data_IF_572916249891
#
_entry.id   IF_572916249891
#
_cell.length_a   1.000
_cell.length_b   1.000
_cell.length_c   1.000
_cell.angle_alpha   90.00
_cell.angle_beta   90.00
_cell.angle_gamma   90.00
#
_symmetry.space_group_name_H-M   'P 1'
#
loop_
_entity.id
_entity.type
_entity.pdbx_description
1 polymer ?
#
# COMPACT_ATOMS: atom_id res chain seq x y z
N UNK A 1 40.38 0.56 66.25
CA UNK A 1 39.71 1.83 65.28
C UNK A 1 39.75 2.17 64.40
N UNK A 2 39.52 1.51 63.05
CA UNK A 2 39.25 2.04 61.62
C UNK A 2 40.57 1.52 60.04
N UNK A 3 40.25 0.81 60.31
CA UNK A 3 40.56 0.77 58.40
C UNK A 3 41.64 -0.30 57.62
N UNK A 4 41.30 -1.05 56.93
CA UNK A 4 41.54 -1.02 55.57
C UNK A 4 41.69 -2.40 54.84
N UNK A 5 39.97 -2.95 54.66
CA UNK A 5 39.56 -3.99 53.79
C UNK A 5 39.70 -3.78 52.28
N UNK A 6 40.83 -4.54 51.39
CA UNK A 6 40.47 -4.33 50.20
C UNK A 6 39.21 -4.99 49.68
N UNK A 7 38.53 -4.99 49.46
CA UNK A 7 37.37 -5.87 48.79
C UNK A 7 37.01 -5.14 47.46
N UNK A 8 37.84 -5.76 46.18
CA UNK A 8 37.54 -5.12 44.70
C UNK A 8 36.28 -5.92 43.97
N UNK A 9 35.04 -5.64 44.29
CA UNK A 9 34.16 -6.39 43.73
C UNK A 9 33.65 -5.72 42.29
N UNK A 10 34.51 -6.43 41.60
CA UNK A 10 33.56 -5.87 39.75
C UNK A 10 32.72 -6.22 39.67
N UNK A 11 31.77 -5.13 39.42
CA UNK A 11 30.25 -5.19 39.09
C UNK A 11 30.63 -5.52 37.55
N UNK A 12 30.53 -6.31 37.14
CA UNK A 12 29.78 -6.35 35.30
C UNK A 12 29.01 -5.62 34.99
N UNK A 13 28.99 -4.85 34.21
CA UNK A 13 28.19 -4.09 33.41
C UNK A 13 27.72 -4.87 32.45
N UNK A 14 26.31 -5.67 32.85
CA UNK A 14 25.36 -6.46 31.94
C UNK A 14 24.41 -5.23 31.58
N UNK A 15 25.10 -4.38 30.61
CA UNK A 15 24.09 -3.92 29.82
C UNK A 15 23.66 -4.76 28.76
N UNK A 16 22.25 -5.34 28.63
CA UNK A 16 21.79 -5.87 27.78
C UNK A 16 21.23 -4.47 26.83
N UNK A 17 22.04 -4.31 25.97
CA UNK A 17 22.25 -3.83 24.56
C UNK A 17 20.65 -4.47 23.65
N UNK A 18 19.62 -4.05 24.49
CA UNK A 18 18.58 -4.27 23.39
C UNK A 18 19.14 -3.16 22.18
N UNK A 19 19.03 -3.92 20.97
CA UNK A 19 19.52 -3.46 19.53
C UNK A 19 18.08 -2.78 19.32
N UNK A 20 18.13 -1.32 19.87
CA UNK A 20 16.87 -0.84 19.01
C UNK A 20 16.84 -0.52 17.90
N UNK A 21 16.81 -1.35 16.95
CA UNK A 21 16.55 -1.46 15.27
C UNK A 21 15.99 -0.01 15.18
N UNK A 22 16.11 0.76 14.88
CA UNK A 22 15.39 2.13 14.58
C UNK A 22 14.54 1.61 13.56
N UNK A 23 13.20 2.27 13.68
CA UNK A 23 12.06 1.96 13.28
C UNK A 23 12.50 2.73 11.31
N UNK A 24 12.94 1.86 10.17
CA UNK A 24 12.56 2.79 8.92
C UNK A 24 11.38 3.63 8.64
N UNK A 25 12.37 4.94 8.56
CA UNK A 25 11.47 6.31 7.79
C UNK A 25 11.41 5.92 6.56
N UNK A 26 9.94 6.15 5.90
CA UNK A 26 9.62 6.43 5.11
C UNK A 26 10.55 7.18 4.20
N UNK A 27 11.02 7.26 2.97
CA UNK A 27 11.66 7.55 1.79
C UNK A 27 11.42 8.30 1.05
N UNK A 28 12.05 8.95 0.04
CA UNK A 28 11.99 9.08 -1.42
C UNK A 28 12.60 8.47 -2.49
N UNK A 29 12.01 7.74 -3.31
CA UNK A 29 12.81 7.15 -4.45
C UNK A 29 13.00 7.67 -5.41
N UNK A 30 14.35 8.37 -5.99
CA UNK A 30 14.43 9.46 -7.04
C UNK A 30 14.28 8.89 -8.47
N UNK A 31 13.09 9.17 -9.17
CA UNK A 31 13.07 8.42 -10.46
C UNK A 31 12.42 9.24 -11.43
N UNK A 32 13.17 9.81 -12.72
CA UNK A 32 13.39 10.64 -13.82
C UNK A 32 12.14 9.93 -15.14
N UNK A 33 12.01 8.30 -14.98
CA UNK A 33 11.18 7.88 -15.93
C UNK A 33 10.51 6.79 -15.30
N UNK A 34 9.89 5.97 -16.15
CA UNK A 34 9.48 5.08 -15.85
C UNK A 34 10.00 4.29 -14.32
N UNK A 35 9.17 3.64 -13.56
CA UNK A 35 9.76 2.75 -12.11
C UNK A 35 9.36 1.77 -12.37
N UNK A 36 10.02 0.94 -12.28
CA UNK A 36 10.12 -0.90 -12.08
C UNK A 36 10.10 -0.98 -10.75
N UNK A 37 8.97 -1.80 -10.26
CA UNK A 37 9.04 -2.21 -9.14
C UNK A 37 9.22 -3.98 -9.06
N UNK A 38 10.95 -4.39 -8.96
CA UNK A 38 11.81 -5.53 -8.84
C UNK A 38 10.92 -6.48 -8.33
N UNK A 39 10.22 -6.53 -7.37
CA UNK A 39 9.30 -7.86 -6.56
C UNK A 39 8.37 -8.07 -7.68
N UNK A 40 7.81 -7.28 -8.09
CA UNK A 40 5.80 -7.38 -9.28
C UNK A 40 6.52 -7.25 -10.48
N UNK A 41 7.62 -6.85 -10.85
CA UNK A 41 8.11 -6.25 -12.23
C UNK A 41 6.67 -5.27 -13.12
N UNK A 42 5.93 -5.04 -12.09
CA UNK A 42 5.03 -3.56 -12.31
C UNK A 42 5.69 -2.73 -12.55
N UNK A 43 5.46 -1.87 -13.80
CA UNK A 43 5.81 -0.40 -14.48
C UNK A 43 4.88 0.81 -14.01
N UNK A 44 5.67 1.58 -13.09
CA UNK A 44 5.03 2.83 -12.51
C UNK A 44 5.70 4.08 -13.56
N UNK A 45 4.64 4.19 -14.78
CA UNK A 45 4.92 5.17 -15.63
C UNK A 45 5.18 6.87 -15.36
N UNK A 46 5.71 7.65 -15.87
CA UNK A 46 6.04 9.24 -15.33
C UNK A 46 4.27 9.64 -15.72
N UNK A 47 3.94 9.10 -16.22
CA UNK A 47 2.64 9.70 -16.75
C UNK A 47 1.52 8.96 -17.01
N UNK A 48 -0.05 8.77 -17.56
CA UNK A 48 -0.55 7.94 -17.86
C UNK A 48 -2.05 8.62 -17.67
N UNK A 49 -2.82 9.10 -19.08
CA UNK A 49 -3.81 9.62 -19.18
C UNK A 49 -3.70 10.95 -18.58
N UNK A 50 -4.36 11.58 -17.50
CA UNK A 50 -4.62 12.95 -16.65
C UNK A 50 -3.90 13.26 -15.90
N UNK A 51 -3.25 11.80 -15.35
CA UNK A 51 -2.22 11.94 -14.34
C UNK A 51 -0.42 11.73 -14.36
N UNK A 52 -0.42 12.63 -13.16
CA UNK A 52 1.19 12.67 -13.16
C UNK A 52 1.74 12.45 -12.10
N UNK A 53 2.89 11.44 -12.33
CA UNK A 53 3.30 10.93 -10.79
C UNK A 53 4.19 11.75 -10.16
N UNK A 54 3.64 12.09 -8.65
CA UNK A 54 4.34 13.21 -8.20
C UNK A 54 5.52 12.58 -7.21
N UNK A 55 5.23 11.21 -6.78
CA UNK A 55 6.17 11.30 -5.84
C UNK A 55 6.34 8.89 -5.78
N UNK A 56 7.07 8.66 -5.23
CA UNK A 56 7.52 7.25 -4.91
C UNK A 56 8.07 7.38 -3.96
N UNK A 57 7.56 6.73 -2.59
CA UNK A 57 8.05 6.85 -1.33
C UNK A 57 8.49 4.84 -1.11
N UNK A 58 9.72 4.91 -0.29
CA UNK A 58 9.61 3.26 0.39
C UNK A 58 9.46 3.63 1.56
N UNK A 59 8.80 2.24 1.85
CA UNK A 59 8.51 1.80 4.03
C UNK A 59 9.67 1.31 4.01
N UNK A 60 10.37 0.41 3.35
CA UNK A 60 11.11 -0.19 3.89
C UNK A 60 12.31 -0.75 3.51
N UNK A 61 13.60 -0.98 3.52
CA UNK A 61 15.33 -1.11 3.09
C UNK A 61 15.10 -1.73 1.55
N UNK A 62 14.35 -2.74 1.77
CA UNK A 62 14.46 -3.17 0.37
C UNK A 62 13.69 -3.08 -0.54
N UNK A 63 12.39 -1.63 -0.72
CA UNK A 63 11.45 -0.90 -1.13
C UNK A 63 10.24 -2.48 -1.53
N UNK A 64 10.45 -3.28 -0.71
CA UNK A 64 9.36 -4.23 -0.71
C UNK A 64 7.97 -3.55 -0.38
N UNK A 65 8.07 -2.49 0.43
CA UNK A 65 6.68 -2.29 0.96
C UNK A 65 6.74 -0.16 -0.10
N UNK A 66 5.96 0.13 -1.06
CA UNK A 66 5.91 1.57 -1.56
C UNK A 66 4.87 1.71 -1.80
N UNK A 67 4.42 3.19 -1.96
CA UNK A 67 3.72 4.06 -2.43
C UNK A 67 4.32 4.81 -3.54
N UNK A 68 3.45 4.65 -4.79
CA UNK A 68 3.51 5.71 -6.02
C UNK A 68 2.08 6.54 -5.94
N UNK A 69 2.53 8.18 -5.90
CA UNK A 69 1.28 9.33 -6.11
C UNK A 69 1.57 9.76 -7.60
N UNK A 70 0.25 9.76 -7.72
CA UNK A 70 -0.39 10.63 -8.74
C UNK A 70 -1.67 11.16 -8.52
N UNK A 71 -1.20 12.76 -9.23
CA UNK A 71 -2.06 13.91 -9.34
C UNK A 71 -2.77 13.93 -10.76
N UNK A 72 -3.75 14.42 -10.71
CA UNK A 72 -4.59 14.60 -12.25
C UNK A 72 -4.03 16.51 -12.45
N UNK A 73 -3.77 16.61 -13.84
CA UNK A 73 -3.01 17.30 -14.38
C UNK A 73 -4.05 18.24 -14.37
N UNK A 74 -5.27 18.12 -14.35
CA UNK A 74 -6.61 18.53 -14.80
C UNK A 74 -7.24 19.34 -13.69
N UNK A 75 -7.06 20.72 -13.62
CA UNK A 75 -6.97 21.65 -12.68
C UNK A 75 -8.90 21.44 -12.35
N UNK A 76 -10.01 21.66 -13.19
CA UNK A 76 -11.19 21.16 -12.91
C UNK A 76 -11.91 20.05 -12.74
N UNK A 77 -10.57 18.43 -12.44
CA UNK A 77 -11.14 17.39 -12.42
C UNK A 77 -9.47 17.11 -11.29
N UNK A 78 -9.78 17.52 -9.94
CA UNK A 78 -8.46 17.27 -9.15
C UNK A 78 -8.91 15.45 -8.36
N UNK A 79 -8.13 14.81 -9.06
CA UNK A 79 -7.72 13.31 -8.68
C UNK A 79 -6.66 12.93 -8.60
N UNK A 80 -6.75 12.45 -6.90
CA UNK A 80 -5.63 11.82 -6.46
C UNK A 80 -5.34 10.44 -6.77
N UNK A 81 -4.92 9.28 -7.38
CA UNK A 81 -4.84 8.19 -6.96
C UNK A 81 -2.80 8.04 -6.41
N UNK A 82 -3.02 7.20 -5.20
CA UNK A 82 -1.84 6.18 -4.84
C UNK A 82 -2.06 4.72 -5.19
N UNK A 83 -1.46 4.56 -5.57
CA UNK A 83 -0.77 3.20 -5.50
C UNK A 83 0.18 2.37 -4.70
N UNK A 84 0.04 1.55 -3.91
CA UNK A 84 0.96 1.05 -3.63
C UNK A 84 0.92 -0.64 -3.53
N UNK A 85 2.25 -1.18 -3.59
CA UNK A 85 2.82 -2.48 -3.57
C UNK A 85 3.25 -3.01 -2.13
N UNK A 86 3.12 -3.69 -1.29
CA UNK A 86 3.74 -4.10 -0.37
C UNK A 86 3.09 -5.38 0.34
N UNK A 87 4.16 -6.66 0.88
CA UNK A 87 4.24 -7.47 1.30
C UNK A 87 2.80 -8.37 1.42
N UNK A 88 2.48 -9.53 0.82
CA UNK A 88 1.01 -9.93 1.06
C UNK A 88 0.97 -10.82 2.61
N UNK A 89 0.10 -10.85 3.54
CA UNK A 89 0.07 -10.94 5.12
C UNK A 89 0.48 -12.94 4.93
N UNK A 90 1.69 -13.12 5.76
CA UNK A 90 2.25 -14.45 5.37
C UNK A 90 1.64 -15.33 6.57
N UNK A 91 1.17 -16.75 5.91
CA UNK A 91 1.39 -17.95 6.83
C UNK A 91 2.48 -18.49 7.42
N UNK A 92 2.86 -18.95 8.49
CA UNK A 92 3.90 -19.36 8.89
C UNK A 92 3.27 -20.72 9.45
N UNK A 93 3.28 -21.83 8.89
CA UNK A 93 3.29 -23.08 9.16
C UNK A 93 4.43 -24.30 8.96
N UNK A 94 4.92 -25.28 10.10
CA UNK A 94 5.42 -25.72 10.00
C UNK A 94 4.79 -27.48 9.86
N UNK A 95 4.78 -28.25 8.68
CA UNK A 95 4.22 -29.23 8.63
C UNK A 95 2.50 -29.60 8.50
N UNK A 96 1.80 -28.40 8.14
CA UNK A 96 0.26 -28.24 7.82
C UNK A 96 0.18 -28.74 6.03
N UNK A 97 -0.61 -29.76 6.02
CA UNK A 97 -1.19 -30.09 4.51
C UNK A 97 -1.36 -28.88 3.61
N UNK A 98 -1.41 -28.69 2.42
CA UNK A 98 -1.15 -27.06 1.79
C UNK A 98 -2.51 -26.77 1.61
N UNK A 99 -3.95 -27.71 1.57
CA UNK A 99 -5.36 -27.14 1.94
C UNK A 99 -5.45 -26.22 2.85
N UNK A 100 -4.61 -26.68 3.97
CA UNK A 100 -4.91 -25.85 5.22
C UNK A 100 -4.52 -24.51 4.99
N UNK A 101 -2.87 -24.25 4.76
CA UNK A 101 -2.45 -23.49 4.30
C UNK A 101 -3.18 -22.58 3.54
N UNK A 102 -3.76 -22.73 2.28
CA UNK A 102 -4.50 -22.11 1.25
C UNK A 102 -5.55 -21.39 2.18
N UNK A 103 -6.27 -22.38 2.89
CA UNK A 103 -7.42 -21.96 3.50
C UNK A 103 -7.35 -20.56 4.78
N UNK A 104 -6.16 -21.14 5.32
CA UNK A 104 -5.60 -19.66 6.16
C UNK A 104 -5.07 -18.72 5.78
N UNK A 105 -4.28 -18.82 4.63
CA UNK A 105 -4.45 -17.57 3.57
C UNK A 105 -5.07 -17.11 3.11
N UNK A 106 -6.45 -17.39 2.69
CA UNK A 106 -7.54 -16.77 2.09
C UNK A 106 -7.99 -15.94 3.37
N UNK A 107 -7.82 -16.40 4.23
CA UNK A 107 -8.71 -16.13 5.51
C UNK A 107 -7.86 -14.71 6.14
N UNK A 108 -6.61 -14.74 6.15
CA UNK A 108 -5.30 -13.74 6.38
C UNK A 108 -5.86 -12.65 5.39
N UNK A 109 -5.98 -12.67 3.89
CA UNK A 109 -6.39 -11.81 3.37
C UNK A 109 -8.00 -11.03 3.17
N UNK A 110 -8.64 -12.00 3.50
CA UNK A 110 -10.17 -11.49 4.15
C UNK A 110 -10.08 -10.14 5.18
N UNK A 111 -9.19 -10.86 6.36
CA UNK A 111 -8.58 -10.05 7.70
C UNK A 111 -8.46 -8.45 7.26
N UNK A 112 -7.00 -8.68 6.64
CA UNK A 112 -6.63 -7.67 5.99
C UNK A 112 -7.69 -6.93 5.02
N UNK A 113 -8.19 -6.76 4.15
CA UNK A 113 -9.17 -6.60 3.62
C UNK A 113 -10.27 -5.71 4.27
N UNK A 114 -10.58 -6.24 5.38
CA UNK A 114 -11.50 -5.33 6.59
C UNK A 114 -10.65 -4.67 6.88
N UNK A 115 -9.34 -5.10 7.55
CA UNK A 115 -8.36 -3.80 8.47
C UNK A 115 -8.37 -2.79 7.28
N UNK A 116 -7.61 -3.03 6.01
CA UNK A 116 -7.60 -1.67 5.40
C UNK A 116 -8.86 -0.76 5.12
N UNK A 117 -9.97 -1.70 5.10
CA UNK A 117 -11.36 -0.18 5.30
C UNK A 117 -11.45 0.19 6.68
N UNK A 118 -11.86 -0.51 7.56
CA UNK A 118 -11.40 0.07 9.08
C UNK A 118 -10.42 0.97 9.76
N UNK A 119 -9.28 1.09 8.50
CA UNK A 119 -8.35 2.11 8.75
C UNK A 119 -8.64 3.41 8.28
N UNK A 120 -9.42 3.17 6.74
CA UNK A 120 -10.13 4.77 6.37
C UNK A 120 -10.87 5.04 7.17
N UNK A 121 -12.03 4.72 7.43
CA UNK A 121 -13.36 4.51 8.55
C UNK A 121 -12.50 5.37 9.26
N UNK A 122 -11.59 5.22 10.30
CA UNK A 122 -10.74 5.77 11.40
C UNK A 122 -10.23 6.42 11.34
N UNK A 123 -9.42 7.29 9.96
CA UNK A 123 -8.84 8.08 10.00
C UNK A 123 -9.92 9.44 9.13
N UNK A 124 -11.43 9.35 8.53
CA UNK A 124 -12.16 9.91 8.26
C UNK A 124 -13.41 9.81 8.39
N UNK A 125 -13.36 10.82 9.85
CA UNK A 125 -14.12 11.22 10.83
C UNK A 125 -16.07 11.20 10.21
N UNK A 126 -15.86 11.49 8.94
CA UNK A 126 -16.99 11.15 8.22
C UNK A 126 -17.74 10.26 7.76
N UNK A 127 -16.62 9.56 7.42
CA UNK A 127 -16.55 8.42 6.65
C UNK A 127 -17.30 7.52 6.81
N UNK A 128 -18.31 7.25 5.72
CA UNK A 128 -18.94 5.79 5.51
C UNK A 128 -18.47 5.10 3.96
N UNK A 129 -19.11 3.73 4.36
CA UNK A 129 -18.73 2.68 3.58
C UNK A 129 -20.20 2.88 2.21
N UNK A 130 -20.13 3.16 1.09
CA UNK A 130 -21.13 3.49 0.26
C UNK A 130 -21.56 2.35 -0.78
N UNK A 131 -20.37 1.36 -1.21
CA UNK A 131 -20.01 0.45 -1.81
C UNK A 131 -19.26 -0.71 -1.30
N UNK A 132 -19.45 -1.74 -1.87
CA UNK A 132 -18.52 -2.75 -1.95
C UNK A 132 -18.96 -4.01 -3.13
N UNK A 133 -17.52 -4.34 -3.81
CA UNK A 133 -17.95 -5.25 -4.90
C UNK A 133 -16.48 -5.46 -5.62
N UNK A 134 -16.38 -7.15 -5.38
CA UNK A 134 -15.49 -7.88 -6.81
C UNK A 134 -15.03 -7.08 -8.03
N UNK A 135 -13.75 -6.87 -7.95
CA UNK A 135 -13.16 -6.21 -9.43
C UNK A 135 -12.35 -7.23 -9.55
N UNK A 136 -11.99 -7.10 -11.28
CA UNK A 136 -11.41 -7.99 -11.85
C UNK A 136 -10.15 -7.20 -12.67
N UNK A 137 -8.58 -7.69 -12.50
CA UNK A 137 -7.96 -7.15 -13.10
C UNK A 137 -6.76 -8.04 -13.98
N UNK A 138 -6.46 -7.86 -14.80
CA UNK A 138 -5.56 -8.77 -15.93
C UNK A 138 -4.33 -8.31 -15.32
N UNK A 139 -3.77 -9.27 -14.73
CA UNK A 139 -1.62 -8.98 -14.28
C UNK A 139 -1.40 -10.43 -14.72
N UNK A 140 0.16 -10.12 -15.62
CA UNK A 140 0.29 -10.90 -16.36
C UNK A 140 -0.56 -11.48 -17.14
N UNK A 141 -1.48 -11.60 -18.06
CA UNK A 141 -2.25 -12.62 -18.64
C UNK A 141 -3.27 -13.36 -18.18
N UNK A 142 -3.29 -13.02 -16.48
CA UNK A 142 -3.85 -13.61 -15.38
C UNK A 142 -5.23 -12.93 -15.07
N UNK A 143 -6.36 -13.02 -14.91
CA UNK A 143 -7.60 -12.38 -14.54
C UNK A 143 -7.36 -12.91 -12.96
N UNK A 144 -7.19 -11.70 -12.02
CA UNK A 144 -7.08 -11.74 -10.61
C UNK A 144 -8.40 -11.09 -9.70
N UNK A 145 -9.49 -12.08 -9.43
CA UNK A 145 -10.05 -11.08 -8.80
C UNK A 145 -9.69 -10.48 -7.52
N UNK A 146 -9.69 -9.19 -7.18
CA UNK A 146 -10.09 -8.44 -6.12
C UNK A 146 -10.90 -7.68 -5.49
N UNK A 147 -11.01 -6.94 -4.36
CA UNK A 147 -11.92 -5.88 -3.62
C UNK A 147 -12.07 -4.61 -4.25
N UNK A 148 -13.02 -3.92 -4.92
CA UNK A 148 -13.50 -2.56 -4.55
C UNK A 148 -14.18 -2.24 -3.58
N UNK A 149 -13.83 -1.45 -2.90
CA UNK A 149 -14.63 -0.08 -1.56
C UNK A 149 -14.71 0.57 -2.03
N UNK A 150 -16.04 1.49 -2.21
CA UNK A 150 -16.28 2.69 -2.50
C UNK A 150 -16.57 3.82 -0.86
N UNK A 151 -16.05 4.43 -0.68
CA UNK A 151 -16.48 5.50 0.53
C UNK A 151 -17.00 6.91 0.27
N UNK A 152 -17.31 7.56 1.11
CA UNK A 152 -17.69 8.87 1.15
C UNK A 152 -17.45 9.47 2.54
N UNK A 153 -17.00 10.90 2.69
CA UNK A 153 -16.43 11.89 3.55
C UNK A 153 -16.51 13.62 3.53
N UNK A 154 -16.89 14.09 4.10
CA UNK A 154 -16.01 15.85 3.73
C UNK A 154 -15.26 16.47 4.83
N UNK A 155 -14.66 16.60 3.94
CA UNK A 155 -13.07 17.16 4.18
C UNK A 155 -12.66 17.75 3.08
N UNK A 156 -11.47 18.65 4.01
CA UNK A 156 -10.61 19.46 2.76
C UNK A 156 -10.14 18.74 1.94
N UNK A 157 -10.24 19.20 0.44
CA UNK A 157 -9.94 18.53 -0.30
C UNK A 157 -9.29 19.32 -1.82
N UNK A 158 -8.78 19.72 -2.42
CA UNK A 158 -8.30 20.74 -3.27
C UNK A 158 -8.43 21.74 -2.60
N UNK A 159 -8.37 22.22 -1.35
CA UNK A 159 -8.36 23.53 -0.81
C UNK A 159 -9.60 23.81 -0.54
N UNK A 160 -10.47 23.02 -0.87
CA UNK A 160 -11.99 23.55 -0.47
C UNK A 160 -12.61 21.71 0.80
N UNK A 161 -13.72 22.46 1.76
CA UNK A 161 -14.27 21.39 2.60
C UNK A 161 -15.25 20.86 1.51
N UNK A 162 -15.78 19.83 1.03
CA UNK A 162 -16.27 19.13 0.29
C UNK A 162 -16.57 17.83 0.20
N UNK A 163 -17.77 17.32 -0.47
CA UNK A 163 -17.96 15.87 -0.42
C UNK A 163 -16.74 15.20 -1.07
N UNK A 164 -16.28 14.07 -0.79
CA UNK A 164 -14.94 13.15 -1.49
C UNK A 164 -15.97 12.06 -1.53
N UNK A 165 -15.95 10.99 -2.93
CA UNK A 165 -16.13 9.81 -3.11
C UNK A 165 -14.21 9.65 -3.34
N UNK A 166 -14.05 8.10 -2.39
CA UNK A 166 -12.87 7.51 -2.36
C UNK A 166 -13.17 6.21 -2.43
N UNK A 167 -12.30 5.27 -3.50
CA UNK A 167 -12.23 4.20 -3.76
C UNK A 167 -11.38 3.14 -3.52
N UNK A 168 -11.56 2.54 -2.84
CA UNK A 168 -10.22 1.35 -2.76
C UNK A 168 -10.23 0.04 -3.43
N UNK A 169 -9.14 -0.17 -4.43
CA UNK A 169 -9.23 -1.58 -4.60
C UNK A 169 -7.67 -2.25 -3.98
N UNK A 170 -7.73 -3.63 -3.89
CA UNK A 170 -7.04 -4.41 -3.63
C UNK A 170 -7.08 -5.96 -3.91
N UNK A 171 -5.82 -5.96 -4.51
CA UNK A 171 -5.89 -7.50 -5.71
C UNK A 171 -4.25 -8.09 -4.86
N UNK A 172 -4.48 -9.19 -4.65
CA UNK A 172 -3.32 -10.49 -4.26
C UNK A 172 -2.58 -10.55 -5.07
N UNK A 173 -1.49 -10.38 -5.22
CA UNK A 173 -0.16 -10.97 -6.64
C UNK A 173 0.67 -12.09 -5.87
N UNK A 174 0.30 -13.00 -5.57
CA UNK A 174 1.01 -13.98 -5.18
C UNK A 174 1.74 -13.36 -3.95
N UNK A 175 3.12 -13.11 -3.36
CA UNK A 175 3.85 -12.47 -2.30
C UNK A 175 3.31 -11.27 -2.05
N UNK A 176 3.27 -10.72 -3.10
CA UNK A 176 2.32 -8.97 -2.74
C UNK A 176 1.32 -8.41 -2.88
N UNK A 177 0.92 -7.89 -2.24
CA UNK A 177 -0.73 -6.87 -2.55
C UNK A 177 -0.19 -5.82 -3.45
N UNK A 178 -1.62 -5.39 -3.95
CA UNK A 178 -1.29 -4.26 -4.91
C UNK A 178 -2.62 -3.72 -4.63
N UNK A 179 -2.62 -2.18 -3.91
CA UNK A 179 -3.70 -1.23 -3.71
C UNK A 179 -2.96 0.06 -4.06
N UNK A 180 -4.73 0.48 -5.13
CA UNK A 180 -4.80 1.62 -5.12
C UNK A 180 -6.02 2.37 -4.20
N UNK A 181 -5.68 3.56 -4.27
CA UNK A 181 -6.91 4.51 -3.47
C UNK A 181 -6.78 5.43 -4.25
N UNK A 182 -8.34 5.67 -4.89
CA UNK A 182 -8.79 7.04 -5.98
C UNK A 182 -9.56 7.87 -5.06
N UNK A 183 -9.32 8.87 -4.87
CA UNK A 183 -10.15 9.84 -4.24
C UNK A 183 -10.21 11.58 -4.77
N UNK A 184 -11.36 12.14 -4.82
CA UNK A 184 -12.05 12.86 -6.03
C UNK A 184 -13.14 13.86 -5.08
N UNK A 185 -13.14 14.99 -5.48
CA UNK A 185 -14.78 15.59 -4.91
C UNK A 185 -15.98 14.29 -6.04
N UNK A 186 -17.08 14.66 -5.06
CA UNK A 186 -18.16 13.87 -5.19
C UNK A 186 -18.71 14.30 -6.56
N UNK A 187 -18.34 15.64 -6.96
CA UNK A 187 -19.00 16.22 -8.33
C UNK A 187 -17.72 15.50 -9.73
N UNK A 188 -16.69 15.12 -9.72
CA UNK A 188 -15.67 14.97 -10.31
C UNK A 188 -16.15 13.12 -10.68
N UNK A 189 -16.52 13.20 -11.93
CA UNK A 189 -16.17 11.58 -12.16
C UNK A 189 -14.81 11.58 -12.96
N UNK A 190 -14.25 10.35 -11.58
CA UNK A 190 -13.06 10.05 -11.77
C UNK A 190 -12.79 8.04 -12.26
N UNK A 191 -13.93 7.45 -12.46
CA UNK A 191 -14.15 6.48 -12.41
C UNK A 191 -13.61 5.54 -13.92
N UNK A 192 -14.06 6.51 -15.10
CA UNK A 192 -12.91 5.71 -16.18
C UNK A 192 -11.60 6.17 -16.35
N UNK A 193 -11.39 7.34 -15.54
CA UNK A 193 -9.46 8.02 -15.38
C UNK A 193 -8.90 7.38 -14.79
N UNK A 194 -9.54 6.54 -13.64
CA UNK A 194 -9.05 6.06 -12.57
C UNK A 194 -8.54 3.97 -12.76
N UNK A 195 -9.98 4.21 -13.85
CA UNK A 195 -9.80 2.22 -14.12
C UNK A 195 -8.63 2.15 -15.20
N UNK A 196 -8.73 3.37 -16.39
CA UNK A 196 -7.54 2.85 -17.35
C UNK A 196 -6.47 2.94 -16.71
N UNK A 197 -5.84 4.15 -16.06
CA UNK A 197 -4.68 3.58 -15.59
C UNK A 197 -4.34 2.66 -13.99
N UNK A 198 -5.38 2.64 -13.66
CA UNK A 198 -5.17 1.22 -12.89
C UNK A 198 -5.03 -0.15 -13.87
N UNK A 199 -5.61 -0.11 -14.78
CA UNK A 199 -5.45 -1.14 -16.17
C UNK A 199 -4.26 -1.34 -16.48
N UNK A 200 -3.73 0.16 -16.74
CA UNK A 200 -2.27 0.14 -17.42
C UNK A 200 -0.85 -0.05 -16.68
N UNK A 201 -1.12 -0.03 -15.36
CA UNK A 201 -0.15 -0.42 -14.10
C UNK A 201 0.16 -1.80 -14.41
N UNK A 202 -1.10 -2.33 -14.01
CA UNK A 202 -1.07 -3.67 -13.86
C UNK A 202 -0.62 -4.60 -15.06
N UNK A 203 -1.07 -4.23 -16.06
CA UNK A 203 -0.64 -4.60 -17.77
C UNK A 203 0.78 -4.42 -18.29
N UNK A 204 1.23 -3.15 -17.32
CA UNK A 204 2.96 -2.87 -17.88
C UNK A 204 3.58 -4.41 -17.68
N UNK A 205 3.26 -5.08 -16.41
CA UNK A 205 3.75 -6.13 -16.22
C UNK A 205 4.08 -7.17 -17.34
N UNK A 206 3.32 -7.11 -18.64
CA UNK A 206 3.38 -7.68 -19.82
C UNK A 206 4.71 -8.30 -20.49
N UNK A 207 5.65 -7.45 -20.19
CA UNK A 207 7.18 -6.97 -20.76
C UNK A 207 8.53 -7.88 -20.51
N UNK A 208 8.83 -8.51 -21.67
CA UNK A 208 9.55 -9.40 -21.34
C UNK A 208 10.24 -10.87 -20.63
N UNK A 209 10.00 -12.13 -21.38
CA UNK A 209 10.80 -13.22 -20.16
C UNK A 209 12.22 -12.86 -20.38
N UNK A 210 12.88 -13.17 -19.10
CA UNK A 210 14.17 -13.11 -19.08
C UNK A 210 15.22 -14.60 -19.74
#
# INVERSE_FOLDING_TARGET
MKYLIALLLALGLSGCQTGQSSPFLPQDIPAAGPYRHDGTGIVFPTTSGIFLRTRILRFDEQARHIMVAYNSELIAQPVILNAYVYPAPQVSSFGSPADVSAAARHQLVLNHQQQQKQEILALHKTGKLVGEQPVTLDYRGQAITGLRADFEFVEPFAGEVQPIRSSLYLFELGESMLKFRVSAPASVDSEAAAKAMIEEIAGSSAGEPL
#
